data_IF_105031003363
#
_entry.id   IF_105031003363
#
_cell.length_a   1.000
_cell.length_b   1.000
_cell.length_c   1.000
_cell.angle_alpha   90.00
_cell.angle_beta   90.00
_cell.angle_gamma   90.00
#
_symmetry.space_group_name_H-M   'P 1'
#
loop_
_entity.id
_entity.type
_entity.pdbx_description
1 polymer ?
#
# COMPACT_ATOMS: atom_id res chain seq x y z
N UNK A 1 14.54 -13.43 -12.62
CA UNK A 1 15.57 -12.12 -12.49
C UNK A 1 15.15 -11.35 -11.34
N UNK A 2 16.29 -10.79 -10.88
CA UNK A 2 16.28 -10.32 -9.40
C UNK A 2 15.38 -8.92 -9.89
N UNK A 3 14.72 -8.38 -8.86
CA UNK A 3 13.85 -7.18 -8.76
C UNK A 3 14.55 -5.72 -9.39
N UNK A 4 14.37 -5.04 -10.69
CA UNK A 4 14.60 -3.95 -10.64
C UNK A 4 13.80 -2.86 -10.26
N UNK A 5 13.67 -1.86 -9.45
CA UNK A 5 12.98 -0.46 -9.02
C UNK A 5 12.66 -0.17 -10.53
N UNK A 6 13.68 0.44 -11.45
CA UNK A 6 13.05 1.28 -13.18
C UNK A 6 12.18 0.41 -13.90
N UNK A 7 11.89 -0.88 -13.60
CA UNK A 7 10.94 -1.69 -14.10
C UNK A 7 9.34 -1.18 -13.54
N UNK A 8 9.58 -1.17 -12.24
CA UNK A 8 8.31 -1.00 -11.30
C UNK A 8 7.81 0.30 -11.63
N UNK A 9 6.69 0.52 -12.55
CA UNK A 9 6.28 1.65 -12.88
C UNK A 9 5.03 2.26 -11.46
N UNK A 10 4.47 3.41 -11.29
CA UNK A 10 3.71 3.74 -10.32
C UNK A 10 2.67 4.53 -11.29
N UNK A 11 1.71 4.27 -11.30
CA UNK A 11 0.30 4.02 -11.90
C UNK A 11 -0.81 5.39 -11.44
N UNK A 12 -0.31 5.05 -10.07
CA UNK A 12 -1.55 5.66 -9.16
C UNK A 12 -0.63 5.53 -7.89
N UNK A 13 -0.94 6.60 -7.02
CA UNK A 13 -0.67 6.55 -5.80
C UNK A 13 -1.84 8.11 -4.83
N UNK A 14 -1.75 7.64 -3.76
CA UNK A 14 -2.54 8.45 -3.24
C UNK A 14 -2.78 8.00 -1.38
N UNK A 15 -2.00 9.04 -0.64
CA UNK A 15 -2.30 9.29 1.09
C UNK A 15 -2.76 9.65 1.84
N UNK A 16 -3.31 9.01 2.76
CA UNK A 16 -4.23 9.63 3.89
C UNK A 16 -2.84 10.44 5.22
N UNK A 17 -2.86 11.23 5.53
CA UNK A 17 -1.00 11.80 6.22
C UNK A 17 -2.10 11.97 7.92
N UNK A 18 -1.25 11.81 8.61
CA UNK A 18 -1.46 12.47 10.12
C UNK A 18 -0.54 13.26 10.34
N UNK A 19 0.11 13.89 11.51
CA UNK A 19 1.13 14.22 12.10
C UNK A 19 2.69 13.39 12.57
N UNK A 20 1.99 11.87 12.81
CA UNK A 20 2.68 10.78 13.29
C UNK A 20 2.70 9.74 11.88
N UNK A 21 2.02 9.40 11.23
CA UNK A 21 1.84 8.15 10.15
C UNK A 21 1.09 8.78 8.63
N UNK A 22 2.07 8.18 8.02
CA UNK A 22 1.10 7.85 6.70
C UNK A 22 1.24 6.87 6.06
N UNK A 23 -0.24 6.92 5.72
CA UNK A 23 -0.87 5.54 4.93
C UNK A 23 -1.08 5.68 3.50
N UNK A 24 -0.20 5.00 2.57
CA UNK A 24 -0.20 4.95 1.46
C UNK A 24 -0.88 4.00 0.36
N UNK A 25 -1.81 4.19 -0.55
CA UNK A 25 -2.03 3.20 -1.59
C UNK A 25 -1.55 3.48 -2.78
N UNK A 26 -1.26 2.84 -3.63
CA UNK A 26 -0.54 2.90 -4.70
C UNK A 26 -0.86 1.61 -5.50
N UNK A 27 -0.41 1.54 -7.12
CA UNK A 27 -0.64 0.91 -8.16
C UNK A 27 0.40 0.56 -8.44
N UNK A 28 1.14 -0.09 -8.66
CA UNK A 28 2.80 0.05 -9.92
C UNK A 28 2.16 -1.76 -10.57
N UNK A 29 2.99 -1.51 -11.64
CA UNK A 29 2.89 -2.35 -12.79
C UNK A 29 4.54 -3.09 -13.13
N UNK A 30 5.00 -4.17 -12.76
CA UNK A 30 6.69 -4.07 -13.14
C UNK A 30 6.25 -5.08 -14.37
N UNK A 31 7.28 -4.15 -14.99
CA UNK A 31 7.89 -4.52 -16.41
C UNK A 31 5.83 -4.41 -17.37
N UNK A 32 5.55 -3.67 -17.38
CA UNK A 32 4.15 -3.86 -18.50
C UNK A 32 3.46 -5.13 -17.96
N UNK A 33 3.90 -5.71 -16.66
CA UNK A 33 3.10 -7.09 -16.15
C UNK A 33 1.79 -6.51 -15.41
N UNK A 34 0.85 -7.74 -14.61
CA UNK A 34 0.25 -7.18 -13.99
C UNK A 34 -0.23 -6.54 -12.83
N UNK A 35 -1.09 -5.03 -13.11
CA UNK A 35 -1.04 -4.31 -11.84
C UNK A 35 -1.24 -4.96 -10.79
N UNK A 36 -0.59 -4.36 -9.45
CA UNK A 36 -0.47 -4.73 -8.41
C UNK A 36 -1.09 -3.48 -7.38
N UNK A 37 -2.33 -4.00 -6.61
CA UNK A 37 -2.26 -2.77 -5.45
C UNK A 37 -1.10 -3.08 -4.69
N UNK A 38 -0.89 -1.67 -3.76
CA UNK A 38 0.43 -1.90 -2.89
C UNK A 38 0.15 -0.91 -1.88
N UNK A 39 0.04 -1.22 -0.42
CA UNK A 39 -0.33 -0.10 0.76
C UNK A 39 0.81 -0.34 1.73
N UNK A 40 1.29 1.07 1.80
CA UNK A 40 2.47 1.36 2.96
C UNK A 40 2.43 2.17 4.08
N UNK A 41 2.62 2.00 5.31
CA UNK A 41 3.02 2.49 6.33
C UNK A 41 4.40 3.47 6.94
N UNK A 42 4.00 4.33 6.35
CA UNK A 42 5.58 5.78 7.19
C UNK A 42 4.81 5.88 8.27
N UNK A 43 5.48 5.81 9.66
CA UNK A 43 5.29 5.94 11.11
C UNK A 43 6.58 6.91 11.52
N UNK A 44 6.59 8.23 11.48
CA UNK A 44 7.21 9.25 12.21
C UNK A 44 7.80 8.70 13.61
N UNK A 45 9.77 8.67 13.37
CA UNK A 45 9.80 8.57 14.84
C UNK A 45 10.27 10.28 15.74
N UNK A 46 10.39 9.95 16.43
CA UNK A 46 10.91 11.54 17.42
C UNK A 46 11.30 12.18 16.90
N UNK A 47 12.36 12.09 16.37
CA UNK A 47 13.54 12.71 15.14
C UNK A 47 13.09 12.82 13.69
N UNK A 48 11.54 12.96 13.87
CA UNK A 48 11.08 13.21 12.51
C UNK A 48 11.10 12.27 11.39
N UNK A 49 11.86 11.12 11.38
CA UNK A 49 11.94 10.12 10.34
C UNK A 49 11.03 9.60 9.89
N UNK A 50 10.68 9.08 8.77
CA UNK A 50 9.70 7.76 8.26
C UNK A 50 10.23 6.55 8.25
N UNK A 51 9.71 6.01 9.05
CA UNK A 51 10.05 4.13 9.11
C UNK A 51 8.95 3.85 8.49
N UNK A 52 9.43 3.25 6.89
CA UNK A 52 8.90 2.50 5.91
C UNK A 52 8.12 1.11 6.08
N UNK A 53 7.32 0.54 6.20
CA UNK A 53 6.31 -0.92 6.13
C UNK A 53 5.15 -0.74 5.27
N UNK A 54 5.70 -2.08 4.93
CA UNK A 54 4.58 -2.56 3.38
C UNK A 54 3.74 -3.45 4.46
N UNK A 55 2.75 -3.03 3.99
CA UNK A 55 1.10 -3.44 4.91
C UNK A 55 0.57 -4.56 3.93
N UNK A 56 0.63 -4.14 2.67
CA UNK A 56 0.11 -5.24 1.38
C UNK A 56 0.78 -5.20 0.14
N UNK A 57 0.57 -6.14 -0.91
CA UNK A 57 0.69 -6.12 -2.03
C UNK A 57 -0.21 -7.15 -2.83
N UNK A 58 -1.05 -6.99 -3.41
CA UNK A 58 -2.15 -7.49 -4.27
C UNK A 58 -2.60 -7.61 -5.08
N UNK A 59 -3.62 -8.29 -6.11
CA UNK A 59 -4.19 -8.21 -7.44
C UNK A 59 -5.20 -7.91 -7.45
N UNK A 60 -5.95 -7.33 -8.38
CA UNK A 60 -7.00 -7.47 -8.42
C UNK A 60 -7.95 -7.90 -7.60
N UNK A 61 -8.33 -9.16 -8.14
CA UNK A 61 -9.15 -10.47 -7.48
C UNK A 61 -9.24 -10.34 -6.17
N UNK A 62 -7.81 -10.53 -5.62
CA UNK A 62 -7.66 -10.71 -4.31
C UNK A 62 -8.20 -9.41 -3.38
N UNK A 63 -8.05 -7.77 -4.08
CA UNK A 63 -8.73 -6.88 -3.36
C UNK A 63 -10.31 -7.00 -3.49
N UNK A 64 -11.11 -7.55 -4.62
CA UNK A 64 -12.08 -7.49 -4.84
C UNK A 64 -13.17 -8.27 -3.75
N UNK A 65 -12.15 -9.28 -3.41
CA UNK A 65 -12.36 -10.72 -2.32
C UNK A 65 -12.45 -10.12 -1.05
N UNK A 66 -11.56 -8.96 -0.53
CA UNK A 66 -10.93 -8.60 0.62
C UNK A 66 -11.71 -7.21 1.11
N UNK A 67 -11.93 -6.65 0.19
CA UNK A 67 -12.90 -5.11 0.62
C UNK A 67 -14.11 -5.38 1.50
N UNK A 68 -15.14 -6.47 0.87
CA UNK A 68 -16.14 -6.65 1.87
C UNK A 68 -15.85 -7.21 3.23
N UNK A 69 -14.53 -7.85 3.18
CA UNK A 69 -14.19 -8.64 4.68
C UNK A 69 -13.67 -7.24 5.89
N UNK A 70 -12.50 -6.77 5.56
CA UNK A 70 -12.06 -5.53 5.57
C UNK A 70 -13.18 -4.73 6.07
N UNK A 71 -14.10 -4.25 4.93
CA UNK A 71 -15.50 -3.57 5.53
C UNK A 71 -16.54 -4.27 7.02
N UNK A 72 -16.42 -5.38 6.76
CA UNK A 72 -17.25 -6.38 8.04
C UNK A 72 -16.31 -6.39 9.37
N UNK A 73 -14.69 -6.42 9.06
CA UNK A 73 -13.97 -6.55 10.35
C UNK A 73 -13.86 -5.04 11.27
N UNK A 74 -14.27 -3.69 10.14
CA UNK A 74 -13.64 -2.73 10.42
C UNK A 74 -15.33 -2.15 11.70
N UNK A 75 -16.21 -3.02 11.22
CA UNK A 75 -17.39 -3.00 12.50
C UNK A 75 -17.44 -3.59 13.97
N UNK A 76 -16.84 -4.56 13.86
CA UNK A 76 -15.97 -5.49 15.32
C UNK A 76 -14.84 -4.06 15.19
N UNK A 77 -14.19 -3.39 15.09
CA UNK A 77 -12.99 -2.90 15.50
C UNK A 77 -13.88 -1.42 16.26
N UNK A 78 -14.00 -1.75 17.84
CA UNK A 78 -14.13 -0.76 18.90
C UNK A 78 -13.71 -1.46 20.33
#
# INVERSE_FOLDING_TARGET
>A
MPYNRELDECLFSKSWETESERLTTSVYSYNNGPKKLQITRENKDSQGSYRFVKLGRMTKEEIASLLPLIQEASNHMD
#
